data_IF_367270688380
#
_entry.id   IF_367270688380
#
_cell.length_a   1.000
_cell.length_b   1.000
_cell.length_c   1.000
_cell.angle_alpha   90.00
_cell.angle_beta   90.00
_cell.angle_gamma   90.00
#
_symmetry.space_group_name_H-M   'P 1'
#
loop_
_entity.id
_entity.type
_entity.pdbx_description
1 polymer ?
#
# COMPACT_ATOMS: atom_id res chain seq x y z
N UNK A 1 -21.46 -39.32 -19.42
CA UNK A 1 -19.72 -39.26 -19.62
C UNK A 1 -19.41 -38.49 -18.07
N UNK A 2 -18.35 -39.05 -17.34
CA UNK A 2 -17.88 -38.64 -16.45
C UNK A 2 -16.53 -37.50 -17.09
N UNK A 3 -16.24 -36.36 -16.36
CA UNK A 3 -14.65 -35.79 -16.89
C UNK A 3 -13.96 -36.94 -16.40
N UNK A 4 -12.76 -36.84 -16.67
CA UNK A 4 -11.24 -37.75 -16.54
C UNK A 4 -10.56 -36.64 -15.80
N UNK A 5 -10.75 -36.87 -14.27
CA UNK A 5 -9.48 -36.89 -12.92
C UNK A 5 -8.23 -37.24 -13.67
N UNK A 6 -7.60 -36.05 -14.13
CA UNK A 6 -5.91 -36.49 -14.32
C UNK A 6 -5.64 -35.21 -14.87
N UNK A 7 -6.26 -34.19 -15.51
CA UNK A 7 -5.27 -33.05 -16.24
C UNK A 7 -4.18 -32.46 -14.64
N UNK A 8 -4.20 -32.00 -13.81
CA UNK A 8 -3.23 -31.85 -12.66
C UNK A 8 -2.07 -32.18 -12.35
N UNK A 9 -2.41 -33.75 -12.53
CA UNK A 9 -0.80 -34.19 -12.50
C UNK A 9 0.21 -34.18 -13.56
N UNK A 10 -0.10 -33.97 -14.61
CA UNK A 10 0.65 -33.59 -15.66
C UNK A 10 1.84 -32.74 -16.05
N UNK A 11 1.02 -31.70 -15.36
CA UNK A 11 1.68 -30.27 -15.41
C UNK A 11 2.56 -30.05 -14.22
N UNK A 12 2.68 -31.17 -13.41
CA UNK A 12 3.80 -30.47 -12.32
C UNK A 12 5.11 -30.79 -12.67
N UNK A 13 5.74 -31.31 -13.70
CA UNK A 13 7.28 -32.10 -14.58
C UNK A 13 7.50 -31.51 -15.92
N UNK A 14 7.85 -29.88 -15.47
CA UNK A 14 8.88 -29.33 -16.30
C UNK A 14 8.91 -28.28 -16.28
N UNK A 15 9.98 -27.45 -15.62
CA UNK A 15 10.44 -26.14 -15.48
C UNK A 15 10.75 -26.07 -17.02
N UNK A 16 10.37 -24.76 -17.46
CA UNK A 16 11.38 -23.66 -17.88
C UNK A 16 11.20 -22.38 -16.93
N UNK A 17 12.17 -22.30 -16.32
CA UNK A 17 12.33 -20.84 -15.46
C UNK A 17 13.12 -20.65 -16.74
N UNK A 18 12.09 -19.86 -18.04
CA UNK A 18 12.61 -19.37 -18.69
C UNK A 18 12.87 -17.64 -18.15
N UNK A 19 13.97 -17.31 -18.09
CA UNK A 19 14.11 -16.00 -17.14
C UNK A 19 13.63 -15.38 -17.60
N UNK A 20 12.50 -14.56 -16.98
CA UNK A 20 11.74 -13.16 -16.98
C UNK A 20 12.77 -12.34 -16.92
N UNK A 21 12.70 -11.76 -18.43
CA UNK A 21 13.45 -10.15 -18.31
C UNK A 21 12.68 -9.24 -18.49
N UNK A 22 12.34 -7.64 -17.47
CA UNK A 22 11.99 -6.93 -18.34
C UNK A 22 11.13 -6.28 -19.60
N UNK A 23 10.46 -6.90 -19.90
CA UNK A 23 10.06 -7.08 -21.50
C UNK A 23 9.25 -6.17 -22.53
N UNK A 24 8.62 -5.07 -21.44
CA UNK A 24 7.91 -4.14 -22.43
C UNK A 24 7.59 -2.65 -21.53
N UNK A 25 8.77 -2.27 -22.09
CA UNK A 25 8.66 -0.58 -21.92
C UNK A 25 7.96 0.34 -23.04
N UNK A 26 6.82 1.34 -22.88
CA UNK A 26 6.31 1.89 -23.81
C UNK A 26 6.42 3.35 -23.30
N UNK A 27 6.85 4.29 -23.68
CA UNK A 27 6.09 5.55 -23.59
C UNK A 27 5.30 6.08 -24.47
N UNK A 28 4.43 7.17 -24.18
CA UNK A 28 3.52 7.83 -24.85
C UNK A 28 4.28 8.65 -25.67
N UNK A 29 4.14 8.68 -27.14
CA UNK A 29 4.62 9.58 -28.38
C UNK A 29 3.71 10.81 -27.99
N UNK A 30 2.71 11.11 -28.02
CA UNK A 30 1.91 11.87 -27.41
C UNK A 30 2.20 12.85 -26.12
N UNK A 31 2.69 12.01 -25.45
CA UNK A 31 3.12 12.98 -24.35
C UNK A 31 4.46 14.14 -24.74
N UNK A 32 3.69 15.37 -23.79
CA UNK A 32 4.46 16.44 -23.95
C UNK A 32 4.90 17.15 -22.63
N UNK A 33 5.58 17.24 -22.14
CA UNK A 33 6.39 17.68 -20.84
C UNK A 33 5.47 18.98 -20.60
N UNK A 34 4.58 19.76 -19.90
CA UNK A 34 4.51 20.98 -19.38
C UNK A 34 5.19 21.54 -18.35
N UNK A 35 5.32 23.00 -19.14
CA UNK A 35 6.22 23.72 -17.82
C UNK A 35 6.09 24.22 -16.63
N UNK A 36 4.56 24.36 -16.56
CA UNK A 36 3.76 24.40 -15.51
C UNK A 36 2.32 23.54 -15.61
N UNK A 37 1.56 23.18 -14.10
CA UNK A 37 0.56 22.95 -14.41
C UNK A 37 -0.39 23.12 -15.32
N UNK A 38 -1.22 22.33 -15.99
CA UNK A 38 -2.32 22.89 -16.78
C UNK A 38 -3.59 23.03 -16.43
N UNK A 39 -3.75 23.13 -15.11
CA UNK A 39 -4.99 23.65 -14.04
C UNK A 39 -4.64 24.63 -13.10
N UNK A 40 -5.77 24.76 -12.70
CA UNK A 40 -5.42 26.39 -11.54
C UNK A 40 -5.35 25.97 -10.52
N UNK A 41 -5.84 24.50 -9.68
CA UNK A 41 -5.75 23.80 -8.44
C UNK A 41 -4.51 23.77 -8.02
N UNK A 42 -4.35 23.57 -6.82
CA UNK A 42 -3.02 23.76 -6.01
C UNK A 42 -2.71 22.13 -6.31
N UNK A 43 -1.23 22.14 -7.31
CA UNK A 43 -0.65 20.71 -7.76
C UNK A 43 -0.16 20.07 -6.23
N UNK A 44 -0.07 20.82 -5.30
CA UNK A 44 0.32 20.09 -3.93
C UNK A 44 -1.03 19.43 -3.22
N UNK A 45 -2.11 19.78 -3.26
CA UNK A 45 -3.38 19.51 -2.99
C UNK A 45 -4.09 18.86 -4.20
N UNK A 46 -3.39 17.76 -4.70
CA UNK A 46 -4.22 16.64 -5.23
C UNK A 46 -4.94 15.63 -4.49
N UNK A 47 -5.76 15.01 -4.97
CA UNK A 47 -6.79 13.96 -4.20
C UNK A 47 -6.84 12.69 -5.71
N UNK A 48 -5.87 11.94 -5.61
CA UNK A 48 -5.89 10.85 -6.60
C UNK A 48 -7.39 9.28 -6.25
N UNK A 49 -7.82 8.99 -6.94
CA UNK A 49 -9.21 8.27 -6.85
C UNK A 49 -8.57 7.18 -7.66
N UNK A 50 -8.01 5.60 -7.28
CA UNK A 50 -8.28 4.80 -8.05
C UNK A 50 -9.69 3.87 -8.09
N UNK A 51 -10.20 3.62 -9.22
CA UNK A 51 -12.07 3.45 -9.50
C UNK A 51 -11.34 2.00 -9.96
N UNK A 52 -11.51 0.74 -9.38
CA UNK A 52 -11.53 -0.84 -9.49
C UNK A 52 -12.46 -1.37 -10.06
N UNK A 53 -13.57 -0.60 -10.81
CA UNK A 53 -14.47 -1.19 -11.29
C UNK A 53 -14.26 -0.89 -12.68
N UNK A 54 -13.52 0.05 -13.53
CA UNK A 54 -13.13 -0.52 -14.78
C UNK A 54 -11.49 0.52 -15.05
N UNK A 55 -10.58 -0.33 -13.98
CA UNK A 55 -9.58 0.24 -14.32
C UNK A 55 -9.05 1.92 -14.68
N UNK A 56 -9.44 2.86 -14.15
CA UNK A 56 -9.11 4.78 -14.09
C UNK A 56 -8.66 4.76 -12.87
N UNK A 57 -7.87 6.07 -12.67
CA UNK A 57 -7.56 7.17 -11.62
C UNK A 57 -8.26 8.44 -12.47
N UNK A 58 -8.74 8.39 -11.19
CA UNK A 58 -9.26 10.02 -11.46
C UNK A 58 -8.11 11.25 -10.67
N UNK A 59 -8.13 12.23 -10.92
CA UNK A 59 -7.01 13.22 -10.79
C UNK A 59 -8.22 14.58 -10.41
N UNK A 60 -8.44 14.53 -9.26
CA UNK A 60 -9.30 15.74 -8.00
C UNK A 60 -8.63 16.63 -7.43
N UNK A 61 -9.02 17.93 -7.79
CA UNK A 61 -8.68 19.09 -7.12
C UNK A 61 -8.83 18.70 -5.40
N UNK A 62 -8.17 18.92 -4.70
CA UNK A 62 -8.29 18.56 -3.23
C UNK A 62 -9.04 19.58 -2.22
N UNK A 63 -9.53 20.94 -2.71
CA UNK A 63 -10.00 22.10 -2.54
C UNK A 63 -11.50 21.72 -2.90
N UNK A 64 -12.03 21.59 -4.10
CA UNK A 64 -13.35 21.63 -4.50
C UNK A 64 -14.14 19.98 -5.03
N UNK A 65 -13.22 19.04 -5.14
CA UNK A 65 -13.34 17.76 -5.65
C UNK A 65 -13.79 17.78 -7.30
N UNK A 66 -13.50 18.83 -8.20
CA UNK A 66 -13.81 18.93 -9.35
C UNK A 66 -12.43 18.05 -10.40
N UNK A 67 -12.95 17.13 -10.89
CA UNK A 67 -12.39 15.95 -11.57
C UNK A 67 -11.69 16.73 -12.93
N UNK A 68 -10.20 16.86 -12.46
CA UNK A 68 -9.33 17.15 -13.55
C UNK A 68 -8.76 16.62 -14.35
N UNK A 69 -8.70 15.38 -14.51
CA UNK A 69 -8.34 14.07 -15.58
C UNK A 69 -8.83 12.95 -14.83
N UNK A 70 -9.16 12.10 -15.92
CA UNK A 70 -9.44 10.85 -15.38
C UNK A 70 -8.96 10.06 -16.73
N UNK A 71 -7.53 9.46 -16.36
CA UNK A 71 -6.78 8.33 -17.43
C UNK A 71 -7.28 6.83 -17.12
N UNK A 72 -6.54 5.95 -18.08
CA UNK A 72 -6.67 4.71 -17.91
C UNK A 72 -5.76 4.22 -17.34
N UNK A 73 -5.91 3.37 -16.21
CA UNK A 73 -4.77 2.81 -15.39
C UNK A 73 -4.57 1.49 -15.84
N UNK A 74 -3.16 0.92 -15.55
CA UNK A 74 -3.36 -0.36 -15.50
C UNK A 74 -4.47 -1.70 -14.53
N UNK A 75 -4.61 -2.49 -14.97
CA UNK A 75 -5.45 -3.53 -14.12
C UNK A 75 -5.39 -3.58 -13.02
N UNK A 76 -6.62 -3.13 -12.18
CA UNK A 76 -6.48 -3.67 -10.75
C UNK A 76 -5.19 -2.79 -9.93
N UNK A 77 -4.85 -1.77 -10.18
CA UNK A 77 -3.84 -0.97 -9.51
C UNK A 77 -4.15 -1.53 -7.48
N UNK A 78 -2.45 -1.36 -7.41
CA UNK A 78 -2.98 -2.04 -5.93
C UNK A 78 -1.57 -0.83 -5.41
N UNK A 79 -1.78 -1.36 -4.03
CA UNK A 79 -0.95 -0.41 -3.15
C UNK A 79 -1.44 1.24 -3.45
N UNK A 80 -1.07 2.12 -2.52
CA UNK A 80 -0.93 3.69 -2.56
C UNK A 80 0.04 4.13 -3.52
N UNK A 81 -0.57 4.95 -4.55
CA UNK A 81 0.28 5.82 -5.51
C UNK A 81 1.26 6.16 -4.74
N UNK A 82 2.81 6.46 -5.51
CA UNK A 82 4.25 7.12 -5.13
C UNK A 82 4.37 8.14 -5.62
N UNK A 83 4.38 9.67 -4.80
CA UNK A 83 4.71 10.73 -5.92
C UNK A 83 6.05 11.11 -5.07
N UNK A 84 6.37 11.48 -6.72
CA UNK A 84 7.34 12.48 -6.73
C UNK A 84 7.84 13.58 -5.67
N UNK A 85 9.06 13.64 -4.51
CA UNK A 85 8.89 14.89 -3.75
C UNK A 85 8.64 16.22 -4.39
N UNK A 86 8.64 16.24 -5.84
CA UNK A 86 7.68 17.85 -6.11
C UNK A 86 6.43 17.51 -6.48
N UNK A 87 5.77 16.68 -6.05
CA UNK A 87 4.47 16.11 -6.38
C UNK A 87 3.91 16.23 -7.13
N UNK A 88 4.82 16.27 -8.75
CA UNK A 88 4.82 16.53 -10.02
C UNK A 88 4.32 14.78 -10.70
N UNK A 89 4.97 14.11 -10.41
CA UNK A 89 5.15 12.82 -10.98
C UNK A 89 4.25 11.66 -9.96
N UNK A 90 3.46 10.88 -10.40
CA UNK A 90 2.66 9.85 -9.81
C UNK A 90 3.32 8.33 -10.21
N UNK A 91 3.18 7.24 -9.66
CA UNK A 91 3.53 6.10 -9.99
C UNK A 91 3.11 5.28 -9.23
N UNK A 92 2.20 4.34 -10.36
CA UNK A 92 1.02 3.10 -9.89
C UNK A 92 1.70 1.66 -10.55
N UNK A 93 1.32 0.89 -9.21
CA UNK A 93 1.44 -0.65 -10.15
C UNK A 93 0.55 -0.99 -10.10
N UNK A 94 0.00 -2.40 -10.75
CA UNK A 94 -0.81 -3.60 -10.74
C UNK A 94 -0.35 -5.01 -10.40
N UNK A 95 -0.93 -5.44 -9.53
CA UNK A 95 -0.17 -6.89 -9.13
C UNK A 95 0.22 -7.87 -10.40
N UNK A 96 -0.05 -7.73 -11.85
CA UNK A 96 0.15 -8.32 -13.14
C UNK A 96 1.65 -7.64 -13.45
N UNK A 97 1.90 -6.89 -13.01
CA UNK A 97 3.56 -6.45 -12.81
C UNK A 97 3.70 -5.13 -13.77
N UNK A 98 2.21 -4.44 -14.22
CA UNK A 98 2.70 -2.93 -15.11
C UNK A 98 2.86 -1.75 -13.89
N UNK A 99 3.80 -1.02 -13.85
CA UNK A 99 3.88 0.39 -13.44
C UNK A 99 3.95 1.09 -14.47
N UNK A 100 2.79 2.18 -14.08
CA UNK A 100 2.28 3.57 -14.74
C UNK A 100 3.55 4.90 -14.09
N UNK A 101 4.02 5.75 -15.29
CA UNK A 101 4.45 7.03 -14.70
C UNK A 101 3.27 7.80 -15.39
N UNK A 102 2.62 8.93 -14.89
CA UNK A 102 1.55 9.93 -14.82
C UNK A 102 2.35 11.61 -14.55
N UNK A 103 2.28 11.96 -15.14
CA UNK A 103 2.76 13.90 -15.07
C UNK A 103 1.36 14.44 -14.54
N UNK A 104 1.33 14.52 -13.63
CA UNK A 104 0.19 15.56 -12.85
C UNK A 104 0.05 16.64 -13.40
N UNK A 105 1.01 17.12 -13.57
CA UNK A 105 1.22 18.99 -14.60
C UNK A 105 0.51 18.62 -15.79
N UNK A 106 0.86 17.85 -16.36
CA UNK A 106 0.33 17.76 -17.97
C UNK A 106 -1.10 16.64 -18.15
N UNK A 107 -0.84 16.26 -16.93
CA UNK A 107 -2.38 15.57 -17.07
C UNK A 107 -2.24 14.38 -17.77
N UNK A 108 -1.43 13.75 -18.38
CA UNK A 108 -1.05 12.81 -19.39
C UNK A 108 -0.25 11.37 -18.91
N UNK A 109 -0.24 10.57 -19.02
CA UNK A 109 0.68 9.19 -18.81
C UNK A 109 1.54 9.39 -19.80
N UNK A 110 3.11 9.46 -19.09
CA UNK A 110 4.06 9.79 -19.63
C UNK A 110 4.71 8.01 -20.39
N UNK A 111 4.22 7.64 -19.55
CA UNK A 111 4.99 6.01 -20.30
C UNK A 111 4.32 4.34 -19.10
N UNK A 112 4.62 3.32 -19.42
CA UNK A 112 4.15 2.34 -18.87
C UNK A 112 5.28 1.39 -19.00
N UNK A 113 5.94 0.23 -18.36
CA UNK A 113 6.59 -1.00 -18.05
C UNK A 113 6.12 -1.88 -17.12
N UNK A 114 6.52 -3.14 -17.76
CA UNK A 114 5.87 -4.13 -16.99
C UNK A 114 7.16 -4.68 -16.78
N UNK A 115 7.48 -4.63 -15.52
CA UNK A 115 8.86 -5.16 -14.49
C UNK A 115 8.01 -6.61 -13.67
N UNK A 116 7.19 -7.22 -13.70
CA UNK A 116 7.06 -7.79 -13.29
C UNK A 116 6.02 -9.24 -13.98
N UNK A 117 5.90 -9.88 -13.30
CA UNK A 117 4.31 -11.01 -13.50
C UNK A 117 3.60 -11.40 -12.16
N UNK A 118 3.86 -10.88 -11.41
CA UNK A 118 3.26 -10.80 -10.20
C UNK A 118 3.90 -9.78 -9.09
N UNK A 119 3.25 -8.58 -9.29
CA UNK A 119 3.71 -7.32 -7.78
C UNK A 119 2.98 -7.01 -7.10
N UNK A 120 3.74 -6.51 -6.16
CA UNK A 120 3.05 -6.63 -4.57
C UNK A 120 3.20 -4.94 -3.75
N UNK A 121 4.31 -4.81 -4.11
CA UNK A 121 4.69 -3.24 -3.67
C UNK A 121 5.83 -2.40 -4.28
N UNK A 122 5.93 -1.21 -4.42
CA UNK A 122 6.65 -0.13 -4.95
C UNK A 122 7.17 1.02 -3.68
N UNK A 123 8.52 0.96 -4.06
CA UNK A 123 8.92 2.77 -3.29
C UNK A 123 9.57 3.61 -4.23
N UNK A 124 9.24 4.62 -3.92
CA UNK A 124 10.27 5.80 -4.63
C UNK A 124 11.42 5.98 -3.46
N UNK A 125 12.67 6.18 -4.33
CA UNK A 125 13.80 6.53 -3.02
C UNK A 125 13.41 7.98 -2.82
N UNK A 126 14.38 8.70 -1.40
CA UNK A 126 14.00 10.02 -1.24
C UNK A 126 14.35 11.35 -2.15
N UNK A 127 15.38 11.07 -3.40
CA UNK A 127 15.59 11.92 -3.94
C UNK A 127 14.99 11.56 -5.64
N UNK A 128 13.67 10.72 -5.46
CA UNK A 128 12.97 10.30 -6.57
C UNK A 128 14.11 9.73 -7.86
N UNK A 129 15.21 9.52 -7.81
CA UNK A 129 15.42 9.04 -9.00
C UNK A 129 15.72 7.39 -8.84
N UNK A 130 15.23 6.73 -7.96
CA UNK A 130 15.12 5.26 -7.99
C UNK A 130 13.29 4.96 -7.50
N UNK A 131 13.02 3.66 -8.83
CA UNK A 131 11.80 3.21 -7.94
C UNK A 131 11.68 1.63 -7.80
N UNK A 132 12.20 1.26 -7.05
CA UNK A 132 11.62 -0.30 -6.09
C UNK A 132 10.77 -0.94 -6.74
N UNK A 133 10.48 -1.91 -6.91
CA UNK A 133 9.23 -2.86 -7.78
C UNK A 133 9.52 -4.44 -6.99
N UNK A 134 8.92 -4.66 -5.86
CA UNK A 134 8.66 -5.91 -5.42
C UNK A 134 7.91 -6.82 -5.81
N UNK A 135 8.49 -8.12 -6.61
CA UNK A 135 7.71 -8.97 -7.04
C UNK A 135 7.90 -10.59 -6.44
N UNK A 136 6.32 -11.05 -6.61
CA UNK A 136 6.40 -12.30 -6.26
C UNK A 136 6.63 -13.34 -7.60
N UNK A 137 6.87 -12.59 -8.42
CA UNK A 137 6.86 -14.05 -9.75
C UNK A 137 7.64 -12.74 -10.87
N UNK A 138 8.63 -12.64 -10.94
CA UNK A 138 9.71 -13.80 -10.70
C UNK A 138 9.95 -13.18 -9.27
N UNK A 139 10.74 -14.09 -8.32
CA UNK A 139 11.32 -13.85 -6.66
C UNK A 139 12.30 -12.67 -6.91
N UNK A 140 11.86 -11.40 -7.36
CA UNK A 140 12.55 -10.33 -7.85
C UNK A 140 12.90 -8.92 -6.70
N UNK A 141 13.73 -8.33 -7.01
CA UNK A 141 13.33 -6.92 -6.12
C UNK A 141 14.11 -6.30 -7.83
N UNK A 142 13.34 -5.34 -8.74
CA UNK A 142 13.63 -4.94 -9.76
C UNK A 142 13.48 -3.53 -9.32
N UNK A 143 14.50 -2.73 -9.53
CA UNK A 143 15.30 -0.87 -9.48
C UNK A 143 15.09 -0.52 -10.90
N UNK A 144 13.91 0.93 -11.38
CA UNK A 144 14.08 1.20 -12.60
C UNK A 144 13.99 2.88 -11.84
N UNK A 145 14.94 3.75 -13.03
CA UNK A 145 15.28 4.83 -13.24
C UNK A 145 13.60 5.64 -13.43
N UNK A 146 13.58 6.70 -12.84
CA UNK A 146 12.39 7.62 -12.65
C UNK A 146 12.30 7.93 -13.47
N UNK A 147 13.25 8.75 -14.35
CA UNK A 147 13.40 9.93 -15.42
C UNK A 147 12.48 9.26 -16.44
N UNK A 148 13.25 7.62 -16.77
CA UNK A 148 12.57 7.30 -17.83
C UNK A 148 12.21 5.58 -18.01
N UNK A 149 11.91 5.41 -17.21
CA UNK A 149 11.64 3.73 -16.44
C UNK A 149 12.67 2.81 -17.03
N UNK A 150 13.62 2.83 -17.11
CA UNK A 150 14.55 2.17 -17.35
C UNK A 150 15.15 1.05 -16.28
N UNK A 151 15.31 -0.22 -16.46
CA UNK A 151 15.86 -1.02 -15.86
C UNK A 151 17.31 -0.58 -15.15
N UNK A 152 17.55 -0.31 -13.83
CA UNK A 152 18.90 -0.06 -13.43
C UNK A 152 19.50 -1.38 -12.53
N UNK A 153 18.56 -2.03 -12.03
CA UNK A 153 19.26 -3.48 -11.74
C UNK A 153 17.90 -4.26 -11.07
N UNK A 154 18.03 -5.83 -11.60
CA UNK A 154 17.25 -6.65 -10.93
C UNK A 154 18.11 -7.88 -9.98
N UNK A 155 17.33 -7.96 -8.89
CA UNK A 155 17.77 -8.83 -7.86
C UNK A 155 16.96 -10.22 -8.02
N UNK A 156 17.92 -11.24 -8.17
CA UNK A 156 17.59 -12.19 -8.07
C UNK A 156 17.01 -11.82 -6.18
N UNK A 157 16.26 -12.61 -5.84
CA UNK A 157 15.56 -12.69 -4.38
C UNK A 157 15.85 -13.86 -3.80
N UNK A 158 17.10 -14.28 -3.19
CA UNK A 158 17.74 -15.35 -2.72
C UNK A 158 17.92 -15.69 -0.92
N UNK A 159 17.52 -16.29 -0.08
CA UNK A 159 18.55 -16.50 1.39
C UNK A 159 20.19 -16.64 0.61
N UNK A 160 21.20 -16.81 2.22
CA UNK A 160 22.75 -17.07 1.71
C UNK A 160 22.57 -18.38 1.34
N UNK A 161 21.57 -19.65 1.33
CA UNK A 161 21.53 -20.57 0.96
C UNK A 161 21.33 -20.74 -0.95
N UNK A 162 20.51 -19.93 -1.38
CA UNK A 162 19.88 -20.06 -2.69
C UNK A 162 18.71 -20.27 -2.45
N UNK A 163 18.02 -20.60 -1.58
CA UNK A 163 16.37 -20.59 -1.50
C UNK A 163 15.74 -18.93 -1.58
N UNK A 164 15.01 -19.72 -2.72
CA UNK A 164 14.10 -18.04 -3.32
C UNK A 164 13.29 -17.48 -2.11
N UNK A 165 12.86 -16.32 -2.77
CA UNK A 165 11.66 -15.66 -1.56
C UNK A 165 10.95 -14.54 -2.64
N UNK A 166 9.58 -14.77 -2.41
CA UNK A 166 9.14 -13.46 -2.59
C UNK A 166 9.38 -12.33 -1.41
N UNK A 167 9.39 -11.49 -2.21
CA UNK A 167 9.31 -9.80 -1.51
C UNK A 167 8.06 -9.13 -1.12
N UNK A 168 7.42 -9.58 -0.05
CA UNK A 168 5.66 -9.07 0.54
C UNK A 168 5.54 -7.39 0.22
N UNK A 169 6.94 -6.90 1.30
CA UNK A 169 6.95 -5.40 1.65
C UNK A 169 8.21 -4.63 1.12
N UNK A 170 8.34 -3.61 0.47
CA UNK A 170 9.18 -2.66 0.06
C UNK A 170 9.38 -1.76 0.69
N UNK A 171 9.72 -0.65 1.70
CA UNK A 171 9.69 0.49 1.72
C UNK A 171 11.18 1.37 1.85
N UNK A 172 10.88 2.71 2.04
CA UNK A 172 12.25 3.81 1.30
C UNK A 172 12.43 3.75 3.09
N UNK A 173 13.92 3.81 3.22
CA UNK A 173 14.12 4.47 4.69
C UNK A 173 14.95 5.55 4.48
N UNK A 174 14.19 6.62 4.09
CA UNK A 174 15.36 8.17 3.67
C UNK A 174 16.49 8.32 4.68
N UNK A 175 16.49 8.32 5.94
CA UNK A 175 17.56 8.61 6.56
C UNK A 175 18.66 7.72 6.61
N UNK A 176 18.26 6.34 6.03
CA UNK A 176 19.79 5.51 5.87
C UNK A 176 19.67 5.26 4.04
N UNK A 177 19.30 6.24 3.47
CA UNK A 177 19.58 5.73 1.77
C UNK A 177 19.40 4.53 0.87
N UNK A 178 18.35 3.69 2.11
CA UNK A 178 18.21 2.50 1.61
C UNK A 178 16.53 2.00 1.12
N UNK A 179 16.31 1.35 0.33
CA UNK A 179 15.14 0.43 0.54
C UNK A 179 15.39 -0.97 1.26
N UNK A 180 14.17 -1.25 1.93
CA UNK A 180 14.08 -2.27 3.22
C UNK A 180 12.96 -2.65 2.65
N UNK A 181 13.10 -4.47 3.29
CA UNK A 181 12.44 -5.66 1.92
C UNK A 181 12.15 -6.39 3.65
N UNK A 182 10.68 -6.36 3.37
CA UNK A 182 10.38 -8.15 3.86
C UNK A 182 10.54 -9.20 3.10
N UNK A 183 11.00 -10.35 3.04
CA UNK A 183 11.03 -11.45 2.41
C UNK A 183 9.97 -12.97 2.74
N UNK A 184 9.13 -12.99 1.92
CA UNK A 184 7.85 -14.30 3.08
C UNK A 184 8.27 -15.42 3.04
N UNK A 185 9.42 -16.05 2.03
CA UNK A 185 9.78 -17.53 2.26
C UNK A 185 10.94 -17.94 2.88
N UNK A 186 11.66 -17.03 3.48
CA UNK A 186 13.26 -16.63 4.05
C UNK A 186 13.21 -15.65 5.17
N UNK A 187 13.66 -16.07 5.89
CA UNK A 187 13.69 -15.27 7.84
C UNK A 187 14.74 -14.09 7.56
N UNK A 188 14.90 -13.58 6.32
CA UNK A 188 15.75 -12.05 6.38
C UNK A 188 14.86 -10.72 6.16
N UNK A 189 15.76 -9.81 6.45
CA UNK A 189 15.38 -8.63 5.75
C UNK A 189 16.64 -8.08 4.86
N UNK A 190 16.12 -7.44 4.01
CA UNK A 190 17.35 -6.75 2.97
C UNK A 190 17.18 -5.21 3.59
N UNK A 191 18.22 -4.78 3.55
CA UNK A 191 18.53 -3.32 3.15
C UNK A 191 19.10 -3.19 1.91
N UNK A 192 18.40 -2.32 0.94
CA UNK A 192 19.95 -2.33 -0.34
C UNK A 192 19.50 -0.44 -0.88
N UNK A 193 20.96 -0.31 -0.70
CA UNK A 193 21.28 1.63 -0.89
C UNK A 193 20.51 1.93 -2.30
N UNK A 194 20.46 3.05 -2.04
CA UNK A 194 20.05 3.97 -3.31
C UNK A 194 21.34 5.05 -3.38
N UNK A 195 21.95 5.71 -2.21
CA UNK A 195 23.12 6.42 -2.46
C UNK A 195 24.02 5.64 -3.15
N UNK A 196 25.11 6.83 -3.42
CA UNK A 196 26.25 5.97 -3.96
C UNK A 196 27.69 5.84 -2.93
N UNK A 197 27.29 5.93 -1.84
CA UNK A 197 27.94 6.15 -0.70
C UNK A 197 27.41 4.50 -0.10
N UNK A 198 26.48 4.03 -0.18
CA UNK A 198 25.74 2.99 0.36
C UNK A 198 26.79 2.15 0.94
N UNK A 199 26.77 1.20 2.08
CA UNK A 199 27.41 0.05 2.90
C UNK A 199 29.05 0.89 3.44
N UNK A 200 30.13 -0.10 3.67
CA UNK A 200 29.56 -1.10 3.38
C UNK A 200 29.04 -2.16 4.06
N UNK A 201 28.35 -3.10 3.58
CA UNK A 201 27.97 -4.18 3.88
C UNK A 201 28.40 -5.40 4.20
N UNK A 202 28.90 -6.22 5.07
CA UNK A 202 29.38 -7.52 4.99
C UNK A 202 28.38 -8.83 5.39
N UNK A 203 28.46 -9.84 4.93
CA UNK A 203 27.54 -11.06 4.79
C UNK A 203 28.15 -11.29 6.04
N UNK A 204 27.69 -11.26 7.19
CA UNK A 204 28.33 -11.87 8.67
C UNK A 204 28.54 -11.03 9.62
N UNK A 205 28.79 -11.65 10.44
CA UNK A 205 29.66 -10.90 11.73
C UNK A 205 31.03 -10.96 11.68
N UNK A 206 31.74 -9.27 11.36
CA UNK A 206 33.23 -9.02 11.04
C UNK A 206 33.89 -8.99 12.97
N UNK A 207 34.17 -10.22 12.93
CA UNK A 207 34.86 -10.13 14.22
C UNK A 207 36.39 -10.01 13.38
N UNK A 208 36.93 -8.73 13.61
CA UNK A 208 38.58 -9.06 13.33
C UNK A 208 38.90 -8.41 14.62
N UNK A 209 39.66 -8.98 15.76
CA UNK A 209 40.73 -8.52 17.30
C UNK A 209 42.05 -7.06 16.47
N UNK A 210 41.93 -7.38 15.21
CA UNK A 210 42.93 -6.50 14.48
C UNK A 210 43.20 -5.33 13.61
N UNK A 211 43.23 -4.15 13.90
CA UNK A 211 43.45 -3.15 13.47
C UNK A 211 43.83 -2.86 11.87
N UNK A 212 42.90 -3.23 10.71
CA UNK A 212 43.09 -2.70 9.25
C UNK A 212 42.47 -4.41 8.72
N UNK A 213 42.49 -5.75 9.29
CA UNK A 213 42.41 -6.56 8.86
C UNK A 213 40.33 -7.00 8.33
N UNK A 214 40.45 -6.62 7.39
CA UNK A 214 38.27 -6.60 7.30
C UNK A 214 38.56 -8.30 6.63
N UNK A 215 37.88 -9.21 7.95
CA UNK A 215 37.68 -10.27 7.58
C UNK A 215 36.14 -10.45 7.30
N UNK A 216 35.67 -10.03 6.33
CA UNK A 216 34.49 -9.56 5.64
C UNK A 216 34.62 -9.85 4.00
N UNK A 217 33.61 -11.13 3.68
CA UNK A 217 33.36 -11.97 2.59
C UNK A 217 31.94 -10.93 2.08
N UNK A 218 31.91 -10.69 0.89
CA UNK A 218 30.88 -10.38 -0.06
C UNK A 218 30.22 -8.98 0.62
N UNK A 219 31.51 -7.97 1.03
CA UNK A 219 31.23 -6.84 1.20
C UNK A 219 30.81 -5.93 0.12
N UNK A 220 29.83 -5.94 0.35
CA UNK A 220 28.82 -4.70 -1.15
C UNK A 220 28.64 -3.53 -0.55
N UNK A 221 29.39 -2.50 -1.51
CA UNK A 221 29.33 -0.99 -1.44
C UNK A 221 29.03 -0.07 -2.39
N UNK A 222 28.39 0.92 -2.39
CA UNK A 222 28.00 1.78 -3.72
C UNK A 222 26.25 1.64 -3.66
N UNK A 223 26.39 2.10 -4.85
CA UNK A 223 24.74 2.54 -5.23
C UNK A 223 23.87 0.67 -5.62
N UNK A 224 22.83 0.43 -4.97
CA UNK A 224 22.29 -0.74 -4.68
C UNK A 224 22.96 -1.54 -4.07
N UNK A 225 24.57 -1.37 -3.09
CA UNK A 225 24.91 -2.03 -2.06
C UNK A 225 23.53 -2.90 -1.36
N UNK A 226 23.28 -4.23 -0.92
CA UNK A 226 22.98 -5.22 -0.06
C UNK A 226 23.69 -5.33 0.91
N UNK A 227 22.71 -5.43 2.19
CA UNK A 227 22.41 -5.66 3.54
C UNK A 227 21.24 -6.72 3.94
N UNK A 228 21.81 -8.17 4.46
CA UNK A 228 20.92 -9.24 5.02
C UNK A 228 21.00 -9.28 6.31
N UNK A 229 19.98 -8.82 6.76
CA UNK A 229 19.83 -9.14 8.28
C UNK A 229 18.94 -10.48 8.67
N UNK A 230 19.09 -11.25 9.70
CA UNK A 230 18.74 -12.42 9.87
C UNK A 230 17.58 -12.17 11.33
N UNK A 231 16.27 -12.73 10.55
CA UNK A 231 15.53 -12.69 11.69
C UNK A 231 15.45 -14.47 11.80
N UNK A 232 14.22 -14.41 13.26
CA UNK A 232 13.77 -15.47 13.33
C UNK A 232 12.79 -16.21 12.58
N UNK A 233 11.79 -15.80 11.83
CA UNK A 233 10.66 -15.75 11.15
C UNK A 233 10.87 -14.99 9.78
N UNK A 234 9.99 -15.51 8.64
CA UNK A 234 9.31 -14.81 7.48
C UNK A 234 8.90 -13.44 7.91
N UNK A 235 8.63 -12.17 7.22
CA UNK A 235 7.84 -11.01 7.28
C UNK A 235 6.73 -11.16 6.36
N UNK A 236 5.62 -10.31 7.21
CA UNK A 236 4.39 -10.01 5.60
C UNK A 236 4.39 -8.93 5.51
N UNK A 237 5.07 -7.79 6.43
CA UNK A 237 5.00 -6.59 5.87
C UNK A 237 5.64 -6.07 7.16
N UNK A 238 5.82 -4.59 7.14
CA UNK A 238 6.39 -3.94 8.29
C UNK A 238 6.30 -2.33 8.69
N UNK A 239 6.35 -1.76 9.69
CA UNK A 239 6.69 0.03 9.58
C UNK A 239 7.92 0.46 10.22
N UNK A 240 8.32 1.40 10.17
CA UNK A 240 9.52 1.94 10.62
C UNK A 240 8.97 2.82 12.25
N UNK A 241 10.39 2.76 13.23
CA UNK A 241 10.21 3.98 14.13
C UNK A 241 10.48 4.83 13.33
N UNK A 242 9.91 6.30 14.04
CA UNK A 242 10.14 7.73 13.69
C UNK A 242 11.58 8.21 12.74
N UNK A 243 12.44 7.54 13.71
CA UNK A 243 13.95 8.17 13.34
C UNK A 243 14.71 6.55 12.77
N UNK A 244 13.90 5.89 12.11
CA UNK A 244 14.43 4.52 11.42
C UNK A 244 15.23 3.46 11.61
N UNK A 245 15.21 3.73 13.29
CA UNK A 245 16.50 2.90 13.72
C UNK A 245 15.77 1.44 14.38
N UNK A 246 14.90 1.40 14.30
CA UNK A 246 13.41 0.20 14.34
C UNK A 246 12.66 -0.36 13.29
N UNK A 247 13.00 -1.44 12.99
CA UNK A 247 11.66 -1.85 12.21
C UNK A 247 10.69 -3.05 12.90
N UNK A 248 9.27 -2.61 12.98
CA UNK A 248 7.96 -3.38 13.60
C UNK A 248 7.56 -4.25 12.36
N UNK A 249 8.02 -5.16 12.64
CA UNK A 249 7.72 -6.49 11.37
C UNK A 249 6.06 -7.74 11.92
N UNK A 250 5.46 -8.06 10.99
CA UNK A 250 4.64 -8.73 11.31
C UNK A 250 4.91 -10.36 10.85
N UNK A 251 5.21 -11.11 11.44
CA UNK A 251 5.26 -12.53 11.17
C UNK A 251 4.71 -12.79 10.09
N UNK A 252 5.15 -13.94 9.60
CA UNK A 252 3.53 -14.73 8.41
C UNK A 252 3.28 -15.94 9.21
N UNK A 253 4.15 -16.37 10.07
CA UNK A 253 3.14 -17.65 10.91
C UNK A 253 3.22 -16.97 12.78
N UNK A 254 2.16 -16.96 13.17
CA UNK A 254 1.91 -16.55 14.86
C UNK A 254 1.23 -15.24 14.91
N UNK A 255 1.21 -15.38 16.46
CA UNK A 255 0.42 -14.04 16.27
C UNK A 255 1.44 -13.33 17.50
N UNK A 256 2.88 -13.19 17.28
CA UNK A 256 3.59 -12.52 17.56
C UNK A 256 4.29 -11.04 16.23
N UNK A 257 4.30 -10.49 16.83
CA UNK A 257 5.28 -9.37 15.64
C UNK A 257 7.10 -9.16 16.64
N UNK A 258 7.87 -8.70 15.39
CA UNK A 258 9.14 -8.73 15.90
C UNK A 258 9.56 -6.83 15.88
N UNK A 259 10.47 -6.47 16.50
CA UNK A 259 11.43 -5.17 16.79
C UNK A 259 13.00 -6.11 16.15
N UNK A 260 13.37 -5.02 15.04
CA UNK A 260 14.34 -5.06 14.59
C UNK A 260 14.80 -4.31 14.74
N UNK A 261 16.40 -4.32 15.24
CA UNK A 261 17.33 -2.55 15.45
C UNK A 261 17.89 -2.87 14.15
N UNK A 262 17.50 -1.95 13.13
CA UNK A 262 18.00 -1.57 11.79
C UNK A 262 20.02 -1.13 11.99
N UNK A 263 20.48 -1.09 12.87
CA UNK A 263 21.41 -0.10 13.68
C UNK A 263 22.52 -1.53 13.29
N UNK A 264 21.94 -2.51 14.74
CA UNK A 264 22.65 -3.41 15.00
C UNK A 264 22.43 -4.85 14.14
N UNK A 265 21.11 -4.72 13.65
CA UNK A 265 20.99 -5.66 12.79
C UNK A 265 20.53 -6.91 13.06
N UNK A 266 19.52 -6.69 13.82
CA UNK A 266 19.05 -7.94 14.77
C UNK A 266 18.12 -7.93 15.80
N UNK A 267 16.99 -8.54 16.07
CA UNK A 267 15.84 -8.60 16.73
C UNK A 267 16.28 -8.70 18.17
N UNK A 268 15.23 -7.64 18.70
CA UNK A 268 15.07 -6.68 19.98
C UNK A 268 14.58 -7.10 21.08
N UNK A 269 12.88 -7.33 20.38
CA UNK A 269 11.75 -7.35 21.04
C UNK A 269 10.66 -8.29 20.41
N UNK A 270 10.21 -8.83 21.34
CA UNK A 270 8.78 -9.46 20.11
C UNK A 270 7.52 -8.63 21.10
N UNK A 271 6.71 -8.51 19.88
CA UNK A 271 5.45 -7.79 20.33
C UNK A 271 4.11 -8.91 20.14
N UNK A 272 3.38 -8.50 21.55
CA UNK A 272 2.27 -9.18 21.57
C UNK A 272 1.70 -8.72 20.21
N UNK A 273 1.02 -9.61 19.27
CA UNK A 273 0.45 -8.90 18.08
C UNK A 273 -0.72 -9.88 17.78
N UNK A 274 -2.07 -10.32 18.64
CA UNK A 274 -3.08 -11.50 18.63
C UNK A 274 -3.18 -11.40 17.14
N UNK A 275 -3.54 -12.55 16.33
CA UNK A 275 -4.56 -12.42 14.84
C UNK A 275 -3.61 -12.05 14.06
N UNK A 276 -4.17 -11.44 13.31
CA UNK A 276 -4.16 -10.88 11.45
C UNK A 276 -2.87 -8.51 11.49
N UNK A 277 -2.58 -8.65 12.38
CA UNK A 277 -1.97 -7.08 12.50
C UNK A 277 -1.55 -6.60 10.71
N UNK A 278 -2.60 -5.66 10.59
CA UNK A 278 -2.04 -4.77 8.96
C UNK A 278 -1.10 -3.68 9.52
N UNK A 279 0.11 -4.01 9.79
CA UNK A 279 1.69 -3.48 10.11
C UNK A 279 1.46 -1.86 9.10
N UNK A 280 1.80 -1.79 8.07
CA UNK A 280 1.26 -0.94 6.77
C UNK A 280 0.68 0.10 7.44
N UNK A 281 -0.43 -0.28 7.89
CA UNK A 281 -1.80 0.96 7.72
C UNK A 281 -1.73 1.71 9.45
N UNK A 282 -0.76 0.97 10.21
CA UNK A 282 -0.78 1.86 11.65
C UNK A 282 -0.51 3.25 11.40
N UNK A 283 -0.43 4.05 12.95
CA UNK A 283 -0.64 5.42 13.09
C UNK A 283 0.12 5.70 14.44
N UNK A 284 1.16 6.19 14.12
CA UNK A 284 1.71 6.79 15.43
C UNK A 284 1.63 8.25 15.83
N UNK A 285 0.98 8.34 17.45
CA UNK A 285 0.59 9.54 17.93
C UNK A 285 1.55 9.66 18.84
N UNK A 286 1.78 10.72 19.52
CA UNK A 286 1.65 11.27 21.22
C UNK A 286 0.85 10.87 22.10
N UNK A 287 1.20 10.31 23.16
CA UNK A 287 0.06 10.24 23.83
C UNK A 287 1.28 10.49 25.87
N UNK A 288 0.46 11.38 26.51
CA UNK A 288 1.46 11.66 27.75
C UNK A 288 2.87 12.01 27.27
N UNK A 289 3.44 12.14 26.56
CA UNK A 289 4.52 12.33 26.28
C UNK A 289 5.56 11.03 25.86
N UNK A 290 4.83 9.64 25.75
CA UNK A 290 5.05 8.68 25.16
C UNK A 290 4.63 8.72 23.61
N UNK A 291 5.50 8.21 22.63
CA UNK A 291 4.83 7.54 21.04
C UNK A 291 4.30 6.43 21.34
N UNK A 292 3.19 5.90 21.04
CA UNK A 292 2.57 5.28 20.72
C UNK A 292 1.86 4.49 19.02
N UNK A 293 2.07 3.46 18.97
CA UNK A 293 1.34 3.21 17.66
C UNK A 293 0.20 2.46 17.93
N UNK A 294 -0.94 2.58 17.05
CA UNK A 294 -2.06 2.15 16.40
C UNK A 294 -1.94 1.09 15.28
N UNK A 295 -2.38 0.01 15.56
CA UNK A 295 -2.32 -1.26 14.63
C UNK A 295 -3.74 -1.87 14.32
N UNK A 296 -4.52 -1.93 13.22
CA UNK A 296 -5.72 -2.78 13.37
C UNK A 296 -5.15 -4.02 12.95
N UNK A 297 -6.38 -4.92 13.36
CA UNK A 297 -6.37 -6.23 12.80
C UNK A 297 -7.11 -6.79 11.64
N UNK A 298 -6.83 -7.76 11.30
CA UNK A 298 -7.49 -7.76 9.80
C UNK A 298 -9.11 -8.93 9.54
N UNK A 299 -8.54 -10.01 10.79
CA UNK A 299 -9.65 -11.16 11.31
C UNK A 299 -10.35 -10.23 11.92
N UNK A 300 -10.17 -9.47 13.00
CA UNK A 300 -11.31 -9.25 14.24
C UNK A 300 -11.10 -8.06 14.41
N UNK A 301 -12.19 -7.30 14.78
CA UNK A 301 -12.89 -6.07 15.33
C UNK A 301 -12.30 -5.35 16.44
N UNK A 302 -10.76 -5.44 15.89
CA UNK A 302 -10.20 -5.00 17.14
C UNK A 302 -8.28 -3.44 16.63
N UNK A 303 -7.68 -3.14 17.61
CA UNK A 303 -6.85 -2.23 16.93
C UNK A 303 -6.11 -2.40 18.33
N UNK A 304 -4.75 -2.74 18.32
CA UNK A 304 -3.72 -2.95 19.42
C UNK A 304 -3.19 -1.37 19.52
N UNK A 305 -3.01 -0.95 20.84
CA UNK A 305 -2.44 0.21 20.99
C UNK A 305 -0.68 -0.11 21.60
N UNK A 306 0.31 0.01 21.35
CA UNK A 306 1.35 0.11 21.52
C UNK A 306 2.63 0.60 22.01
N UNK A 307 2.80 0.93 22.98
CA UNK A 307 4.01 1.70 23.49
C UNK A 307 5.27 1.78 22.74
N UNK A 308 5.83 2.72 22.26
CA UNK A 308 7.13 2.23 21.10
C UNK A 308 8.68 2.45 21.90
N UNK A 309 8.30 2.70 22.91
CA UNK A 309 9.70 3.29 24.32
C UNK A 309 10.04 1.34 24.08
N UNK A 310 9.24 0.82 24.88
CA UNK A 310 9.04 -0.39 25.42
C UNK A 310 8.32 -1.44 25.16
N UNK A 311 7.88 -1.36 23.92
CA UNK A 311 6.89 -2.14 23.18
C UNK A 311 5.82 -3.23 23.92
N UNK A 312 5.42 -2.34 25.01
CA UNK A 312 4.37 -3.32 25.62
C UNK A 312 2.64 -3.01 25.36
N UNK A 313 2.07 -4.21 25.35
CA UNK A 313 0.12 -3.41 24.87
C UNK A 313 -0.06 -2.72 25.95
N UNK A 314 -0.63 -1.63 25.44
CA UNK A 314 -1.41 -0.74 26.48
C UNK A 314 -2.54 -0.39 26.43
N UNK A 315 -3.57 -0.73 25.30
CA UNK A 315 -4.46 -1.10 25.11
C UNK A 315 -5.10 -1.56 24.04
N UNK A 316 -6.25 -2.19 24.28
CA UNK A 316 -7.13 -3.26 22.81
C UNK A 316 -8.58 -2.23 22.72
N UNK A 317 -8.63 -1.69 21.59
CA UNK A 317 -9.90 -0.99 21.23
C UNK A 317 -10.66 -1.65 20.44
N UNK A 318 -11.80 -2.27 21.01
CA UNK A 318 -12.79 -3.23 19.63
C UNK A 318 -13.43 -2.33 19.36
N UNK A 319 -13.42 -2.42 17.75
CA UNK A 319 -14.13 -1.82 17.26
C UNK A 319 -15.65 -2.78 16.17
N UNK A 320 -16.26 -2.08 15.77
CA UNK A 320 -17.50 -2.45 15.81
C UNK A 320 -17.24 -4.01 14.18
N UNK A 321 -15.94 -4.16 13.99
CA UNK A 321 -15.47 -5.26 12.25
C UNK A 321 -13.88 -5.21 12.38
N UNK A 322 -13.74 -5.98 11.48
CA UNK A 322 -12.11 -5.76 10.98
C UNK A 322 -12.18 -4.43 10.40
N UNK A 323 -10.83 -4.19 10.56
CA UNK A 323 -10.45 -2.71 10.24
C UNK A 323 -8.81 -2.79 9.21
N UNK A 324 -9.14 -2.18 8.03
CA UNK A 324 -7.71 -2.27 7.43
C UNK A 324 -7.38 -0.87 7.50
N UNK A 325 -7.29 0.26 7.47
CA UNK A 325 -6.53 1.77 7.71
C UNK A 325 -6.79 1.91 8.91
N UNK A 326 -5.90 2.84 9.45
CA UNK A 326 -5.81 4.09 10.31
C UNK A 326 -5.24 5.04 9.44
N UNK A 327 -5.47 6.30 9.98
CA UNK A 327 -5.23 7.75 9.26
C UNK A 327 -5.52 8.83 10.62
N UNK A 328 -4.81 9.48 10.43
CA UNK A 328 -4.66 10.73 11.43
C UNK A 328 -4.09 11.62 10.65
N UNK A 329 -3.84 12.96 11.10
CA UNK A 329 -3.10 14.08 10.53
C UNK A 329 -2.92 15.21 11.80
N UNK A 330 -1.87 15.80 11.44
CA UNK A 330 -1.80 16.80 12.62
C UNK A 330 -2.25 17.74 12.21
N UNK A 331 -3.41 17.73 12.96
CA UNK A 331 -4.48 18.83 12.93
C UNK A 331 -3.97 19.71 14.13
N UNK A 332 -4.46 21.23 13.54
CA UNK A 332 -3.84 21.93 14.75
C UNK A 332 -5.50 21.90 15.91
N UNK A 333 -5.06 21.64 17.16
CA UNK A 333 -5.95 21.59 17.84
C UNK A 333 -6.92 22.37 18.22
N UNK A 334 -8.13 22.38 18.78
CA UNK A 334 -9.26 23.43 19.25
C UNK A 334 -8.29 24.87 19.88
N UNK A 335 -8.48 25.79 18.76
CA UNK A 335 -7.86 27.23 19.04
C UNK A 335 -8.00 27.54 20.26
N UNK A 336 -7.09 27.55 20.90
CA UNK A 336 -6.91 29.20 21.95
C UNK A 336 -7.43 30.64 21.76
N UNK A 337 -7.57 31.11 21.63
CA UNK A 337 -7.49 32.79 21.08
C UNK A 337 -6.37 33.46 20.95
N UNK A 338 -5.57 33.17 19.76
CA UNK A 338 -4.23 33.79 19.11
C UNK A 338 -4.79 34.56 17.70
N UNK A 339 -4.30 35.33 17.41
CA UNK A 339 -4.37 36.37 16.38
C UNK A 339 -4.29 36.81 15.09
N UNK A 340 -5.04 35.70 14.31
CA UNK A 340 -5.09 35.30 12.88
C UNK A 340 -4.89 36.38 12.11
N UNK A 341 -3.79 36.25 11.64
CA UNK A 341 -3.11 37.08 10.26
C UNK A 341 -3.48 35.95 9.20
N UNK A 342 -4.36 37.13 8.10
CA UNK A 342 -5.01 37.00 7.10
C UNK A 342 -6.01 35.25 6.64
N UNK A 343 -7.16 35.79 7.10
CA UNK A 343 -8.09 35.22 7.03
C UNK A 343 -8.33 34.94 5.30
N UNK A 344 -8.27 33.79 5.03
CA UNK A 344 -8.88 32.99 3.86
C UNK A 344 -9.08 31.25 4.14
N UNK A 345 -9.75 30.56 4.18
CA UNK A 345 -9.84 29.03 4.78
C UNK A 345 -10.83 28.70 5.59
N UNK A 346 -12.26 28.41 5.01
CA UNK A 346 -12.88 27.70 6.28
C UNK A 346 -13.08 26.22 5.82
N UNK A 347 -12.16 25.13 6.50
CA UNK A 347 -11.91 23.67 5.85
C UNK A 347 -12.55 22.91 6.93
N UNK A 348 -13.24 22.16 6.33
CA UNK A 348 -14.00 20.54 6.85
C UNK A 348 -14.61 20.08 7.58
N UNK A 349 -14.78 20.58 8.94
CA UNK A 349 -15.50 20.40 9.70
C UNK A 349 -17.28 20.53 9.05
N UNK A 350 -17.75 21.77 8.57
CA UNK A 350 -19.08 21.64 8.21
C UNK A 350 -20.10 21.29 7.37
N UNK A 351 -19.12 20.67 6.14
CA UNK A 351 -19.43 20.20 4.99
C UNK A 351 -19.91 18.23 5.17
N UNK A 352 -18.90 17.83 6.14
CA UNK A 352 -19.06 16.47 6.73
C UNK A 352 -20.64 16.54 6.97
N UNK A 353 -21.34 17.62 7.70
CA UNK A 353 -22.76 17.50 8.78
C UNK A 353 -23.52 17.80 7.94
N UNK A 354 -23.90 18.44 6.77
CA UNK A 354 -24.60 18.58 5.62
C UNK A 354 -24.97 17.02 4.81
N UNK A 355 -23.73 16.60 4.27
CA UNK A 355 -23.97 15.18 3.42
C UNK A 355 -24.95 13.96 4.33
N UNK A 356 -24.65 14.05 5.78
CA UNK A 356 -24.98 13.28 6.63
C UNK A 356 -27.01 13.74 6.58
N UNK A 357 -27.21 14.71 6.48
CA UNK A 357 -28.83 15.11 6.86
C UNK A 357 -29.72 14.78 5.70
N UNK A 358 -28.96 14.86 4.44
CA UNK A 358 -29.96 14.57 2.94
C UNK A 358 -30.23 13.27 2.98
N UNK A 359 -29.99 12.28 3.89
CA UNK A 359 -30.08 10.90 2.93
C UNK A 359 -31.39 10.40 3.97
N UNK A 360 -32.09 11.22 4.88
CA UNK A 360 -33.16 10.69 5.63
C UNK A 360 -34.76 11.02 4.58
N UNK A 361 -35.00 9.65 3.50
CA UNK A 361 -36.23 9.95 2.87
C UNK A 361 -36.71 8.41 3.33
N UNK A 362 -38.41 8.69 3.80
CA UNK A 362 -39.14 7.44 4.54
C UNK A 362 -39.41 6.75 3.58
N UNK A 363 -39.16 5.27 3.20
CA UNK A 363 -39.98 4.18 2.79
C UNK A 363 -41.70 4.30 2.36
N UNK A 364 -41.72 3.62 1.22
CA UNK A 364 -43.30 4.23 1.07
C UNK A 364 -44.09 2.67 1.71
N UNK A 365 -44.97 2.92 2.29
CA UNK A 365 -46.07 2.68 2.61
C UNK A 365 -46.79 1.35 2.39
N UNK A 366 -46.79 -0.19 2.49
CA UNK A 366 -47.22 -1.25 1.28
C UNK A 366 -49.03 -1.02 1.67
N UNK A 367 -49.46 -0.96 0.60
CA UNK A 367 -50.64 -1.23 0.44
C UNK A 367 -51.32 -2.59 -0.02
N UNK A 368 -52.40 -2.96 0.47
CA UNK A 368 -53.46 -3.93 0.96
C UNK A 368 -53.85 -4.68 -0.77
N UNK A 369 -53.17 -5.80 -0.57
CA UNK A 369 -54.06 -6.57 -1.59
C UNK A 369 -56.10 -7.09 -1.24
N UNK A 370 -56.89 -7.12 -2.39
CA UNK A 370 -58.07 -7.54 -1.85
C UNK A 370 -58.26 -9.02 -2.80
N UNK A 371 -58.99 -9.96 -2.23
CA UNK A 371 -59.37 -11.51 -3.02
C UNK A 371 -59.87 -11.37 -4.28
N UNK A 372 -59.82 -12.47 -4.95
CA UNK A 372 -60.45 -13.27 -5.83
C UNK A 372 -60.89 -13.67 -7.17
N UNK A 373 -60.98 -15.02 -7.44
CA UNK A 373 -61.69 -15.39 -8.51
C UNK A 373 -61.13 -16.32 -9.26
N UNK A 374 -61.67 -17.78 -9.42
CA UNK A 374 -61.26 -18.14 -10.06
C UNK A 374 -61.16 -18.20 -12.15
N UNK A 375 -60.62 -19.06 -12.94
CA UNK A 375 -60.92 -19.10 -14.25
C UNK A 375 -60.12 -19.49 -15.73
N UNK A 376 -59.68 -21.23 -15.77
CA UNK A 376 -59.63 -21.95 -16.36
C UNK A 376 -58.86 -21.45 -18.01
N UNK A 377 -58.40 -22.32 -18.41
CA UNK A 377 -57.80 -22.93 -19.79
C UNK A 377 -56.90 -21.88 -21.00
N UNK A 378 -56.23 -22.76 -21.29
CA UNK A 378 -55.53 -22.89 -22.55
C UNK A 378 -54.59 -22.18 -23.22
N UNK A 379 -53.50 -23.00 -24.34
CA UNK A 379 -51.83 -22.89 -24.86
C UNK A 379 -51.93 -21.77 -25.76
N UNK A 380 -51.16 -21.07 -25.94
CA UNK A 380 -50.39 -20.84 -27.26
C UNK A 380 -48.61 -20.37 -26.96
N UNK A 381 -48.13 -21.85 -28.02
CA UNK A 381 -47.45 -22.06 -28.34
C UNK A 381 -46.35 -20.37 -29.46
N UNK A 382 -45.67 -19.81 -28.83
CA UNK A 382 -44.79 -18.87 -29.63
C UNK A 382 -43.37 -19.00 -29.61
N UNK A 383 -42.33 -19.11 -30.47
CA UNK A 383 -41.10 -19.15 -30.70
C UNK A 383 -40.18 -17.95 -31.04
N UNK A 384 -39.17 -17.85 -30.26
CA UNK A 384 -38.01 -16.76 -30.94
C UNK A 384 -37.82 -15.60 -30.61
N UNK A 385 -37.08 -14.51 -30.21
CA UNK A 385 -35.90 -14.22 -30.11
C UNK A 385 -34.99 -14.20 -28.91
N UNK A 386 -33.97 -14.40 -29.10
CA UNK A 386 -33.21 -14.26 -27.65
C UNK A 386 -32.70 -12.68 -27.72
N UNK A 387 -32.60 -12.68 -26.32
CA UNK A 387 -32.36 -11.01 -25.95
C UNK A 387 -31.06 -11.49 -24.19
N UNK A 388 -30.02 -11.33 -24.39
CA UNK A 388 -28.68 -11.16 -22.93
C UNK A 388 -29.65 -10.40 -22.48
N UNK A 389 -29.23 -11.17 -21.20
CA UNK A 389 -29.85 -10.70 -19.82
C UNK A 389 -29.30 -9.35 -20.09
N UNK A 390 -29.81 -7.52 -19.26
CA UNK A 390 -29.13 -6.88 -18.77
C UNK A 390 -28.06 -6.39 -17.71
N UNK A 391 -26.78 -6.07 -17.86
CA UNK A 391 -26.16 -5.65 -17.25
C UNK A 391 -26.79 -6.02 -15.68
N UNK A 392 -26.77 -6.11 -14.48
CA UNK A 392 -26.50 -5.97 -13.44
C UNK A 392 -25.72 -4.70 -12.99
N UNK A 393 -26.30 -4.32 -12.90
CA UNK A 393 -25.92 -2.34 -11.98
C UNK A 393 -24.03 -3.17 -11.00
N UNK A 394 -23.83 -2.03 -10.99
CA UNK A 394 -22.68 -2.12 -10.12
C UNK A 394 -23.12 -2.04 -8.83
N UNK A 395 -22.42 -2.84 -7.70
CA UNK A 395 -22.80 -2.43 -6.55
C UNK A 395 -22.02 -1.20 -5.89
N UNK A 396 -23.01 -0.26 -5.04
CA UNK A 396 -22.50 0.88 -4.56
C UNK A 396 -20.99 0.64 -3.26
N UNK A 397 -20.04 0.76 -3.55
CA UNK A 397 -19.33 1.15 -2.67
C UNK A 397 -19.91 1.70 -1.19
N UNK A 398 -20.23 0.58 -0.68
CA UNK A 398 -20.22 1.18 1.33
C UNK A 398 -19.16 1.46 1.51
N UNK A 399 -18.56 2.67 1.86
CA UNK A 399 -17.85 3.25 2.47
C UNK A 399 -18.45 3.75 4.36
N UNK A 400 -18.68 3.10 4.73
CA UNK A 400 -18.75 3.13 6.18
C UNK A 400 -17.86 3.46 7.14
N UNK A 401 -17.96 5.06 6.78
CA UNK A 401 -16.71 6.19 7.94
C UNK A 401 -17.61 6.13 9.06
N UNK A 402 -16.81 5.29 10.35
CA UNK A 402 -16.84 5.41 11.26
C UNK A 402 -16.54 6.88 12.09
N UNK A 403 -17.37 8.03 11.71
CA UNK A 403 -16.91 9.32 12.40
C UNK A 403 -17.78 8.87 13.73
N UNK A 404 -16.86 8.50 14.91
CA UNK A 404 -17.10 8.65 16.25
C UNK A 404 -16.62 8.53 17.42
N UNK A 405 -15.58 7.56 17.14
CA UNK A 405 -14.42 7.28 17.96
C UNK A 405 -13.47 8.85 18.41
N UNK A 406 -14.44 9.69 19.54
CA UNK A 406 -13.92 10.39 20.15
C UNK A 406 -12.48 9.68 21.04
N UNK A 407 -11.31 9.65 20.67
CA UNK A 407 -10.40 9.27 21.52
C UNK A 407 -9.59 10.46 22.39
N UNK A 408 -10.23 11.27 22.92
CA UNK A 408 -9.62 12.35 23.53
C UNK A 408 -8.94 11.90 24.41
N UNK A 409 -8.89 10.47 25.22
CA UNK A 409 -7.73 9.83 26.45
C UNK A 409 -6.71 9.41 25.43
N UNK A 410 -6.41 9.14 24.35
CA UNK A 410 -6.02 8.03 23.74
C UNK A 410 -4.70 9.04 22.39
N UNK A 411 -5.18 9.62 21.66
CA UNK A 411 -4.70 10.96 20.65
C UNK A 411 -5.19 12.59 21.48
N UNK A 412 -4.32 13.06 20.96
CA UNK A 412 -4.08 14.27 20.74
C UNK A 412 -4.55 15.03 19.58
N UNK A 413 -4.65 14.28 18.38
CA UNK A 413 -5.39 14.11 16.70
C UNK A 413 -6.33 13.11 16.66
N UNK A 414 -7.44 13.92 15.64
CA UNK A 414 -8.61 12.89 15.37
C UNK A 414 -7.96 11.84 14.19
N UNK A 415 -8.47 10.95 14.56
CA UNK A 415 -8.08 9.98 13.72
C UNK A 415 -9.70 9.01 12.82
N UNK A 416 -9.67 9.17 11.67
CA UNK A 416 -10.41 8.53 10.46
C UNK A 416 -10.08 6.99 10.28
N UNK A 417 -11.19 6.00 10.90
CA UNK A 417 -11.24 4.90 10.51
C UNK A 417 -12.02 4.39 9.77
N UNK A 418 -11.21 4.14 8.59
CA UNK A 418 -11.93 3.54 7.36
C UNK A 418 -11.94 2.21 7.06
N UNK A 419 -13.25 1.40 7.43
CA UNK A 419 -13.03 -0.01 6.91
C UNK A 419 -14.03 0.24 5.76
N UNK A 420 -13.18 -1.03 5.04
CA UNK A 420 -14.07 -1.19 3.50
C UNK A 420 -14.32 -2.88 3.36
N UNK A 421 -15.83 -2.47 3.62
CA UNK A 421 -16.10 -3.78 3.34
C UNK A 421 -16.51 -3.99 1.70
N UNK A 422 -15.60 -4.77 1.10
CA UNK A 422 -15.52 -5.08 -0.10
C UNK A 422 -16.98 -6.45 -0.32
#
# INVERSE_FOLDING_TARGET
MPWPKGCCSGWMISAPATRWTPASRSLRDDYTLAAEPVFTADPMNITLVVETGDSHISVLDGDTFAVLDRSEAPFAVHGGPKFSSDGRYVFVMSPDGWLQKYDIWSLHEVGRMRAGLNSRNIALSSGGRWLALANYLPMTLTILSTADLGVAIVFDVTDRKGKPSRVSAVYQAPQRGTFVLALKDVPEIWEVAFTEDGGPYSEGLVHSNEYGMEEALGVERGLFARRRIQISAPLDDFFFSHDYRELVGAKSEGEAGVVVNLEVGREIATLPLPGMPHLGLGISCLRDGHRVVAIPNLNEGRISVIDMQDWSLIKVIETSGPGFFLRSHLGRGPLGPGPDPAGRGKGLTGQVRQALRSSDTPAPEQAALPHGGRGRTASRKARREGSAPPHRGGRALRIRLQSGLEMPEIMESFCVFISIDV
#
